data_IF_932583894207
#
_entry.id   IF_932583894207
#
_cell.length_a   1.000
_cell.length_b   1.000
_cell.length_c   1.000
_cell.angle_alpha   90.00
_cell.angle_beta   90.00
_cell.angle_gamma   90.00
#
_symmetry.space_group_name_H-M   'P 1'
#
loop_
_entity.id
_entity.type
_entity.pdbx_description
1 polymer ?
#
# COMPACT_ATOMS: atom_id res chain seq x y z
N UNK A 1 47.27 -17.69 9.71
CA UNK A 1 45.68 -17.11 9.43
C UNK A 1 45.51 -18.23 8.49
N UNK A 2 44.32 -18.82 9.21
CA UNK A 2 43.45 -19.83 9.10
C UNK A 2 42.46 -19.23 8.15
N UNK A 3 42.39 -20.11 7.03
CA UNK A 3 41.81 -19.79 5.44
C UNK A 3 40.09 -20.59 6.06
N UNK A 4 39.19 -19.49 6.88
CA UNK A 4 37.82 -19.93 7.14
C UNK A 4 36.69 -19.87 5.90
N UNK A 5 37.29 -20.33 5.05
CA UNK A 5 36.27 -20.77 4.15
C UNK A 5 35.97 -22.51 4.20
N UNK A 6 34.73 -22.18 5.35
CA UNK A 6 33.97 -22.86 5.75
C UNK A 6 33.11 -23.72 4.60
N UNK A 7 32.81 -24.94 4.11
CA UNK A 7 32.20 -25.63 3.71
C UNK A 7 30.76 -24.98 2.95
N UNK A 8 30.58 -24.28 1.59
CA UNK A 8 29.41 -24.12 1.24
C UNK A 8 28.93 -25.42 0.61
N UNK A 9 28.36 -27.00 1.92
CA UNK A 9 27.41 -28.14 1.18
C UNK A 9 26.41 -27.61 0.44
N UNK A 10 26.46 -28.00 -0.66
CA UNK A 10 25.68 -28.09 -2.02
C UNK A 10 24.08 -27.43 -1.74
N UNK A 11 23.95 -25.94 -2.03
CA UNK A 11 22.98 -25.55 -1.73
C UNK A 11 21.75 -26.23 -2.30
N UNK A 12 20.81 -26.72 -1.28
CA UNK A 12 19.45 -26.96 -2.77
C UNK A 12 18.70 -26.55 -2.04
N UNK A 13 17.17 -26.05 -2.75
CA UNK A 13 16.10 -25.50 -2.62
C UNK A 13 15.70 -26.38 -1.27
N UNK A 14 15.49 -27.55 -0.98
CA UNK A 14 14.82 -28.33 -0.02
C UNK A 14 15.37 -28.04 1.70
N UNK A 15 16.61 -27.45 1.11
CA UNK A 15 17.45 -26.97 2.72
C UNK A 15 17.29 -25.25 2.56
N UNK A 16 16.77 -24.60 2.10
CA UNK A 16 17.25 -23.45 2.07
C UNK A 16 16.29 -22.84 3.07
N UNK A 17 17.06 -22.04 4.75
CA UNK A 17 16.31 -21.53 5.35
C UNK A 17 15.23 -20.75 4.86
N UNK A 18 14.21 -21.25 4.43
CA UNK A 18 13.04 -20.16 4.35
C UNK A 18 12.51 -18.91 5.40
N UNK A 19 12.99 -19.69 7.13
CA UNK A 19 12.31 -18.83 8.13
C UNK A 19 13.05 -17.29 8.15
N UNK A 20 14.68 -17.64 8.07
CA UNK A 20 15.60 -16.96 8.00
C UNK A 20 15.46 -16.01 7.02
N UNK A 21 15.14 -16.63 5.30
CA UNK A 21 14.48 -15.56 4.57
C UNK A 21 13.22 -14.72 4.70
N UNK A 22 12.32 -14.95 5.98
CA UNK A 22 11.00 -13.78 6.07
C UNK A 22 11.50 -13.48 7.22
N UNK A 23 12.45 -13.93 8.08
CA UNK A 23 13.10 -13.19 9.20
C UNK A 23 13.57 -11.54 8.87
N UNK A 24 14.66 -11.96 8.25
CA UNK A 24 15.88 -10.84 7.69
C UNK A 24 14.89 -10.11 6.47
N UNK A 25 13.43 -10.45 5.90
CA UNK A 25 13.39 -9.53 4.76
C UNK A 25 12.84 -8.20 5.50
N UNK A 26 13.28 -7.05 4.90
CA UNK A 26 12.89 -5.98 5.00
C UNK A 26 10.99 -5.39 4.62
N UNK A 27 10.61 -6.60 3.78
CA UNK A 27 9.07 -6.43 3.59
C UNK A 27 8.35 -7.12 4.81
N UNK A 28 6.98 -5.92 5.59
CA UNK A 28 6.32 -7.12 5.99
C UNK A 28 6.11 -8.54 4.75
N UNK A 29 5.93 -9.16 6.16
CA UNK A 29 5.50 -10.87 5.61
C UNK A 29 4.67 -11.78 6.86
N UNK A 30 3.92 -12.52 6.40
CA UNK A 30 3.24 -13.09 7.10
C UNK A 30 3.20 -14.32 6.34
N UNK A 31 2.70 -15.71 7.53
CA UNK A 31 2.12 -17.01 7.12
C UNK A 31 1.02 -17.08 7.38
N UNK A 32 0.05 -17.85 6.62
CA UNK A 32 -1.53 -18.23 7.18
C UNK A 32 -1.52 -19.79 7.31
N UNK A 33 -2.10 -20.66 8.15
CA UNK A 33 -2.29 -21.96 7.74
C UNK A 33 -3.49 -22.19 6.91
N UNK A 34 -3.77 -23.26 6.24
CA UNK A 34 -5.37 -23.45 5.46
C UNK A 34 -6.63 -23.02 6.06
N UNK A 35 -6.50 -23.08 7.29
CA UNK A 35 -7.59 -22.28 8.30
C UNK A 35 -7.54 -20.51 8.49
N UNK A 36 -6.79 -20.02 7.67
CA UNK A 36 -6.36 -18.28 8.01
C UNK A 36 -6.18 -18.18 9.17
N UNK A 37 -5.58 -18.96 9.73
CA UNK A 37 -4.89 -18.76 11.42
C UNK A 37 -3.14 -17.92 10.94
N UNK A 38 -2.16 -17.44 12.02
CA UNK A 38 -1.56 -16.62 11.43
C UNK A 38 -0.69 -18.02 12.33
N UNK A 39 0.35 -18.45 11.13
CA UNK A 39 1.44 -19.26 11.86
C UNK A 39 3.05 -18.54 12.10
N UNK A 40 2.92 -17.64 11.49
CA UNK A 40 4.35 -16.54 11.30
C UNK A 40 3.75 -14.98 10.75
N UNK A 41 4.15 -14.18 11.71
CA UNK A 41 4.48 -12.64 11.56
C UNK A 41 6.30 -12.14 11.91
N UNK A 42 6.55 -11.81 10.48
CA UNK A 42 7.85 -10.95 10.61
C UNK A 42 8.00 -9.42 11.48
N UNK A 43 8.99 -9.10 11.98
CA UNK A 43 9.16 -8.08 12.35
C UNK A 43 8.48 -6.64 11.71
N UNK A 44 9.03 -6.41 10.60
CA UNK A 44 8.45 -5.50 9.80
C UNK A 44 6.57 -5.87 9.55
N UNK A 45 6.17 -7.03 9.71
CA UNK A 45 4.90 -7.17 9.40
C UNK A 45 3.98 -6.66 11.02
N UNK A 46 4.87 -6.86 11.91
CA UNK A 46 3.96 -6.88 13.31
C UNK A 46 3.79 -5.20 13.10
N UNK A 47 5.03 -4.25 12.71
CA UNK A 47 5.03 -2.76 12.92
C UNK A 47 4.31 -2.10 11.44
N UNK A 48 4.29 -2.76 10.53
CA UNK A 48 2.79 -2.64 9.64
C UNK A 48 1.46 -2.58 9.89
N UNK A 49 1.65 -3.67 10.40
CA UNK A 49 -0.10 -4.10 10.66
C UNK A 49 -0.34 -3.79 12.49
N UNK A 50 0.36 -2.91 13.20
CA UNK A 50 0.39 -2.02 14.10
C UNK A 50 0.47 -3.15 15.83
N UNK A 51 0.71 -4.57 15.52
CA UNK A 51 0.63 -5.39 16.15
C UNK A 51 1.57 -5.17 17.43
N UNK A 52 0.94 -5.25 19.09
CA UNK A 52 1.58 -5.37 20.18
C UNK A 52 2.77 -6.19 20.29
N UNK A 53 3.36 -5.86 20.71
CA UNK A 53 5.24 -6.98 20.35
C UNK A 53 4.91 -8.03 21.32
N UNK A 54 3.71 -7.92 22.49
CA UNK A 54 3.60 -8.56 23.12
C UNK A 54 2.09 -9.45 22.81
N UNK A 55 1.87 -9.20 21.99
CA UNK A 55 0.62 -9.88 21.37
C UNK A 55 1.21 -11.05 20.81
N UNK A 56 0.35 -12.68 21.18
CA UNK A 56 0.77 -13.95 21.05
C UNK A 56 -0.46 -13.85 19.98
N UNK A 57 0.44 -13.88 18.83
CA UNK A 57 -0.39 -13.75 17.07
C UNK A 57 -0.71 -15.45 16.70
N UNK A 58 0.03 -16.52 17.33
CA UNK A 58 0.22 -17.80 16.78
C UNK A 58 -0.83 -18.49 16.63
N UNK A 59 -1.48 -19.12 15.88
CA UNK A 59 -2.88 -19.92 15.54
C UNK A 59 -3.94 -18.99 15.66
N UNK A 60 -4.11 -17.73 15.65
CA UNK A 60 -5.25 -16.54 15.82
C UNK A 60 -5.80 -16.44 14.47
N UNK A 61 -7.08 -16.04 14.52
CA UNK A 61 -7.49 -15.28 13.36
C UNK A 61 -7.45 -14.09 13.30
N UNK A 62 -7.65 -13.35 12.07
CA UNK A 62 -7.61 -12.00 11.78
C UNK A 62 -8.52 -10.61 13.29
N UNK A 63 -9.90 -11.86 13.33
CA UNK A 63 -10.84 -10.97 14.19
C UNK A 63 -10.18 -10.96 15.80
N UNK A 64 -9.01 -11.96 15.92
CA UNK A 64 -8.69 -11.84 17.72
C UNK A 64 -7.56 -10.83 17.62
N UNK A 65 -7.46 -9.99 16.41
CA UNK A 65 -6.16 -9.52 17.02
C UNK A 65 -6.35 -7.69 17.57
N UNK A 66 -5.89 -6.83 18.53
CA UNK A 66 -6.33 -6.41 19.22
C UNK A 66 -5.57 -4.63 18.37
N UNK A 67 -6.26 -4.79 16.80
CA UNK A 67 -5.95 -3.31 15.84
C UNK A 67 -7.48 -3.64 15.22
N UNK A 68 -7.12 -2.38 14.87
CA UNK A 68 -8.32 -1.88 13.71
C UNK A 68 -8.67 -2.47 12.63
N UNK A 69 -7.67 -3.20 11.74
CA UNK A 69 -8.47 -3.63 10.68
C UNK A 69 -8.45 -5.14 11.36
N UNK A 70 -9.09 -5.74 12.17
CA UNK A 70 -9.51 -7.22 13.12
C UNK A 70 -11.18 -6.82 12.06
N UNK A 71 -11.45 -5.61 12.41
CA UNK A 71 -12.75 -5.53 11.85
C UNK A 71 -13.04 -5.76 10.21
N UNK A 72 -12.01 -5.66 9.52
CA UNK A 72 -12.27 -6.34 8.34
C UNK A 72 -11.75 -8.08 8.28
N UNK A 73 -11.96 -8.77 9.05
CA UNK A 73 -11.69 -10.12 9.15
C UNK A 73 -12.21 -11.02 8.36
N UNK A 74 -13.34 -10.98 8.14
CA UNK A 74 -14.27 -11.39 6.59
C UNK A 74 -13.33 -11.38 5.11
N UNK A 75 -13.15 -9.62 5.16
CA UNK A 75 -12.73 -9.86 3.95
C UNK A 75 -11.03 -10.05 3.76
N UNK A 76 -10.29 -10.36 4.93
CA UNK A 76 -8.85 -10.71 4.75
C UNK A 76 -8.72 -12.37 4.46
N UNK A 77 -10.45 -13.07 5.23
CA UNK A 77 -10.20 -14.30 4.83
C UNK A 77 -10.83 -14.76 3.52
N UNK A 78 -11.67 -13.85 2.56
CA UNK A 78 -11.83 -14.49 1.72
C UNK A 78 -10.85 -13.98 0.83
N UNK A 79 -9.72 -12.91 0.64
CA UNK A 79 -8.37 -13.01 0.58
C UNK A 79 -7.66 -13.97 0.46
N UNK A 80 -7.39 -14.64 1.89
CA UNK A 80 -6.69 -16.22 2.07
C UNK A 80 -7.62 -17.32 0.94
N UNK A 81 -8.69 -17.07 0.72
CA UNK A 81 -9.46 -18.50 0.05
C UNK A 81 -9.21 -18.12 -1.48
N UNK A 82 -9.24 -16.57 -2.11
CA UNK A 82 -8.77 -16.21 -2.79
C UNK A 82 -7.41 -16.35 -4.11
N UNK A 83 -6.86 -16.42 -2.89
CA UNK A 83 -5.05 -16.75 -3.41
C UNK A 83 -4.92 -18.38 -3.68
N UNK A 84 -5.87 -19.13 -2.26
CA UNK A 84 -5.26 -20.55 -2.70
C UNK A 84 -5.86 -21.17 -3.71
N UNK A 85 -7.22 -20.45 -4.03
CA UNK A 85 -7.53 -21.05 -5.70
C UNK A 85 -6.94 -20.24 -6.88
N UNK A 86 -5.79 -19.80 -6.76
CA UNK A 86 -5.62 -18.99 -8.24
C UNK A 86 -3.75 -19.26 -8.19
N UNK A 87 -3.13 -19.97 -9.01
CA UNK A 87 -1.76 -20.09 -8.69
C UNK A 87 -1.00 -18.84 -8.83
N UNK A 88 -1.36 -17.66 -9.34
CA UNK A 88 -0.41 -16.52 -8.87
C UNK A 88 -0.95 -16.03 -7.67
N UNK A 89 -1.86 -16.64 -6.94
CA UNK A 89 -2.18 -15.63 -5.86
C UNK A 89 -3.22 -15.01 -5.94
N UNK A 90 -3.72 -14.19 -4.91
CA UNK A 90 -4.22 -13.05 -4.83
C UNK A 90 -3.83 -11.58 -4.84
N UNK A 91 -4.25 -10.52 -4.77
CA UNK A 91 -3.57 -9.26 -4.86
C UNK A 91 -5.32 -8.28 -4.19
N UNK A 92 -4.67 -7.26 -3.36
CA UNK A 92 -5.74 -6.25 -2.83
C UNK A 92 -5.08 -5.35 -2.42
N UNK A 93 -5.65 -4.34 -2.88
CA UNK A 93 -5.76 -2.37 -1.88
C UNK A 93 -5.93 -2.86 -0.28
N UNK A 94 -5.59 -2.45 0.69
CA UNK A 94 -6.25 -2.42 1.83
C UNK A 94 -6.03 -0.98 2.28
N UNK A 95 -6.63 -0.75 3.18
CA UNK A 95 -6.79 1.13 3.51
C UNK A 95 -7.11 1.10 5.27
N UNK A 96 -6.47 1.16 5.85
CA UNK A 96 -7.02 1.12 7.61
C UNK A 96 -6.05 1.64 8.60
N UNK A 97 -5.85 2.13 9.66
CA UNK A 97 -4.64 2.64 10.50
C UNK A 97 -3.65 1.68 10.76
N UNK A 98 -2.93 1.60 9.76
CA UNK A 98 -1.32 0.77 9.73
C UNK A 98 -0.21 1.92 10.91
N UNK A 99 0.80 0.78 10.66
CA UNK A 99 2.00 1.51 11.19
C UNK A 99 2.02 2.17 12.47
N UNK A 100 2.73 2.24 13.48
CA UNK A 100 3.31 2.37 14.98
C UNK A 100 2.53 4.21 15.16
N UNK A 101 2.32 4.64 13.87
CA UNK A 101 1.58 6.06 13.91
C UNK A 101 -0.05 6.05 13.64
N UNK A 102 -0.42 4.89 13.44
CA UNK A 102 -2.04 5.01 13.46
C UNK A 102 -3.05 5.84 12.14
N UNK A 103 -1.78 5.83 11.14
CA UNK A 103 -2.07 6.60 9.63
C UNK A 103 -2.96 5.72 8.99
N UNK A 104 -4.26 6.61 8.92
CA UNK A 104 -5.30 5.71 7.79
C UNK A 104 -4.56 5.99 6.26
N UNK A 105 -4.01 4.84 5.81
CA UNK A 105 -3.10 4.63 4.46
C UNK A 105 -3.40 3.77 3.66
N UNK A 106 -3.23 3.29 2.52
CA UNK A 106 -3.65 2.46 1.39
C UNK A 106 -1.78 1.38 2.02
N UNK A 107 -2.43 -0.28 1.49
CA UNK A 107 -1.47 -0.63 1.14
C UNK A 107 -1.80 -1.62 0.35
N UNK A 108 -0.70 -1.91 -0.60
CA UNK A 108 -0.69 -2.98 -1.29
C UNK A 108 -0.70 -4.29 -0.73
N UNK A 109 -0.97 -5.45 -0.90
CA UNK A 109 -1.47 -6.80 -0.02
C UNK A 109 -1.05 -7.89 -0.75
N UNK A 110 -0.40 -8.88 -1.44
CA UNK A 110 -0.26 -9.97 -2.13
C UNK A 110 -0.27 -10.91 -1.30
N UNK A 111 -0.71 -12.16 -1.60
CA UNK A 111 -1.08 -13.82 -1.09
C UNK A 111 -0.71 -14.44 -2.07
N UNK A 112 0.25 -15.30 -1.77
CA UNK A 112 0.69 -16.56 -2.65
C UNK A 112 -0.07 -17.89 -1.65
N UNK A 113 -0.44 -18.73 -2.47
CA UNK A 113 -0.46 -20.09 -1.96
C UNK A 113 0.68 -20.94 -1.79
N UNK A 114 1.09 -21.15 -0.93
CA UNK A 114 1.78 -22.35 0.12
C UNK A 114 1.25 -24.09 -0.66
N UNK A 115 2.51 -24.67 -1.50
CA UNK A 115 2.32 -26.17 -1.72
C UNK A 115 2.98 -26.99 -0.63
N UNK A 116 2.42 -27.91 -0.39
CA UNK A 116 2.51 -28.88 0.25
C UNK A 116 3.59 -30.10 -1.05
N UNK A 117 4.64 -30.98 -1.01
CA UNK A 117 5.53 -31.88 -1.51
C UNK A 117 4.23 -32.63 -2.93
N UNK A 118 2.80 -33.00 -2.18
CA UNK A 118 1.35 -33.50 -2.70
C UNK A 118 0.55 -32.49 -3.94
N UNK A 119 1.20 -31.37 -3.54
CA UNK A 119 0.70 -30.13 -4.34
C UNK A 119 -0.68 -29.73 -3.86
N UNK A 120 -0.47 -29.70 -2.36
CA UNK A 120 -2.27 -29.75 -1.64
C UNK A 120 -1.60 -27.86 -0.78
N UNK A 121 -2.56 -27.11 -1.28
CA UNK A 121 -2.37 -26.00 -0.55
C UNK A 121 -2.81 -26.09 0.85
N UNK A 122 -1.69 -25.53 1.18
CA UNK A 122 -1.59 -25.74 2.64
C UNK A 122 -1.74 -24.62 3.59
N UNK A 123 -1.42 -23.16 2.78
CA UNK A 123 -1.68 -21.83 3.60
C UNK A 123 -0.83 -20.92 2.18
N UNK A 124 -0.76 -19.46 3.50
CA UNK A 124 -0.51 -18.04 2.21
C UNK A 124 0.32 -17.68 2.86
N UNK A 125 1.54 -17.40 2.00
CA UNK A 125 2.69 -16.19 2.71
C UNK A 125 2.50 -15.03 1.52
N UNK A 126 1.82 -13.97 2.45
CA UNK A 126 1.95 -12.63 2.44
C UNK A 126 2.68 -11.94 2.64
N UNK A 127 2.71 -11.38 1.37
CA UNK A 127 4.03 -9.81 1.44
C UNK A 127 2.94 -8.49 1.93
N UNK A 128 3.20 -7.47 2.29
CA UNK A 128 2.57 -6.44 1.62
C UNK A 128 4.03 -4.93 1.60
N UNK A 129 3.25 -3.99 1.20
CA UNK A 129 4.05 -3.04 0.57
C UNK A 129 3.23 -1.57 0.71
N UNK A 130 3.70 -0.43 0.96
CA UNK A 130 3.18 1.16 0.51
C UNK A 130 2.42 1.03 -0.36
N UNK A 131 1.59 1.80 -0.92
CA UNK A 131 0.81 1.66 -2.30
C UNK A 131 2.04 2.79 -2.83
N UNK A 132 2.40 3.00 -4.03
CA UNK A 132 3.57 3.63 -4.41
C UNK A 132 2.54 3.36 -6.32
N UNK A 133 2.49 4.89 -6.88
CA UNK A 133 1.70 5.28 -7.89
C UNK A 133 3.39 5.38 -8.84
N UNK A 134 3.23 5.23 -10.57
CA UNK A 134 3.71 5.52 -11.02
C UNK A 134 3.24 5.93 -12.45
N UNK A 135 3.51 7.34 -12.54
CA UNK A 135 2.77 8.34 -13.58
C UNK A 135 3.46 7.84 -15.19
N UNK A 136 2.90 8.22 -16.02
CA UNK A 136 3.50 8.00 -17.61
C UNK A 136 5.26 9.03 -17.30
N UNK A 137 4.93 10.30 -17.16
CA UNK A 137 5.96 11.14 -16.75
C UNK A 137 6.98 10.44 -16.09
N UNK A 138 6.52 9.97 -15.18
CA UNK A 138 7.95 9.54 -14.35
C UNK A 138 8.39 8.38 -14.66
N UNK A 139 7.68 7.33 -14.98
CA UNK A 139 8.53 6.78 -16.08
C UNK A 139 9.13 7.16 -17.43
N UNK A 140 8.93 7.89 -18.20
CA UNK A 140 9.61 8.43 -19.42
C UNK A 140 11.09 9.12 -18.48
N UNK A 141 10.83 9.93 -17.68
CA UNK A 141 11.97 10.37 -17.11
C UNK A 141 12.91 9.80 -16.06
N UNK A 142 12.05 8.77 -16.19
CA UNK A 142 13.15 7.11 -15.17
C UNK A 142 13.15 7.83 -13.76
N UNK A 143 12.29 8.61 -13.34
CA UNK A 143 12.08 8.88 -11.61
C UNK A 143 11.49 7.12 -11.27
N UNK A 144 12.03 7.37 -10.02
CA UNK A 144 11.92 6.06 -9.46
C UNK A 144 10.15 6.00 -8.72
N UNK A 145 9.50 5.09 -9.02
CA UNK A 145 8.32 4.94 -8.62
C UNK A 145 7.92 5.53 -6.53
N UNK A 146 7.47 6.83 -6.71
CA UNK A 146 7.21 7.23 -5.37
C UNK A 146 6.26 6.81 -4.65
N UNK A 147 6.36 6.56 -3.20
CA UNK A 147 5.45 6.18 -2.24
C UNK A 147 4.55 7.45 -2.36
N UNK A 148 3.06 7.24 -1.97
CA UNK A 148 1.67 8.25 -1.83
C UNK A 148 2.26 8.12 -0.40
N UNK A 149 1.99 10.23 -0.59
CA UNK A 149 2.30 10.74 0.58
C UNK A 149 1.09 11.47 1.27
N UNK A 150 0.81 11.53 2.46
CA UNK A 150 -0.97 12.08 3.12
C UNK A 150 -0.36 13.25 3.78
N UNK A 151 1.09 13.91 3.64
CA UNK A 151 1.19 15.11 3.87
C UNK A 151 1.63 15.69 2.93
N UNK A 152 0.98 16.56 2.18
CA UNK A 152 1.40 17.91 1.00
C UNK A 152 2.86 18.51 1.65
N UNK A 153 3.89 18.24 0.61
CA UNK A 153 4.56 18.51 0.86
C UNK A 153 5.07 20.13 0.69
N UNK A 154 4.14 20.65 -0.30
CA UNK A 154 4.08 22.49 0.15
C UNK A 154 2.97 23.05 1.05
N UNK A 155 3.22 23.56 1.82
CA UNK A 155 2.18 24.33 2.69
C UNK A 155 1.33 25.87 1.95
N UNK A 156 1.54 26.20 0.41
CA UNK A 156 0.99 27.34 -0.04
C UNK A 156 -0.47 27.18 -0.36
N UNK A 157 -0.98 25.91 -0.40
CA UNK A 157 -2.59 25.31 -1.01
C UNK A 157 -3.35 24.95 0.29
N UNK A 158 -4.32 25.65 0.52
CA UNK A 158 -5.79 25.14 1.40
C UNK A 158 -5.83 23.78 1.11
N UNK A 159 -6.76 22.68 1.83
CA UNK A 159 -7.22 21.45 1.79
C UNK A 159 -7.90 21.53 0.67
N UNK A 160 -8.82 22.46 0.65
CA UNK A 160 -9.52 22.42 -0.71
C UNK A 160 -9.11 22.63 -2.11
N UNK A 161 -8.18 23.58 -1.73
CA UNK A 161 -7.36 23.33 -3.20
C UNK A 161 -6.58 21.84 -3.23
N UNK A 162 -5.42 21.48 -2.43
CA UNK A 162 -5.38 19.96 -2.55
C UNK A 162 -6.29 19.19 -2.84
N UNK A 163 -7.64 18.89 -2.59
CA UNK A 163 -8.71 18.00 -3.08
C UNK A 163 -8.84 18.54 -5.01
N UNK A 164 -8.97 19.89 -5.36
CA UNK A 164 -8.82 20.46 -6.84
C UNK A 164 -7.72 19.53 -7.39
N UNK A 165 -6.83 19.82 -7.20
CA UNK A 165 -5.37 19.81 -7.82
C UNK A 165 -5.23 17.98 -8.00
N UNK A 166 -5.45 17.37 -6.98
CA UNK A 166 -5.40 16.04 -6.93
C UNK A 166 -6.74 15.58 -8.51
N UNK A 167 -7.66 15.69 -8.27
CA UNK A 167 -8.17 15.73 -9.32
C UNK A 167 -7.87 16.22 -10.91
N UNK A 168 -7.43 17.64 -10.71
CA UNK A 168 -7.39 18.26 -12.15
C UNK A 168 -5.92 17.49 -12.53
N UNK A 169 -4.74 16.98 -11.63
CA UNK A 169 -3.96 16.62 -12.21
C UNK A 169 -3.83 14.96 -13.29
N UNK A 170 -5.02 14.19 -13.05
CA UNK A 170 -5.41 13.02 -13.55
C UNK A 170 -6.63 13.59 -14.46
N UNK A 171 -6.27 14.79 -15.22
CA UNK A 171 -7.44 15.16 -16.28
C UNK A 171 -8.78 15.26 -15.92
N UNK A 172 -9.34 15.08 -14.74
CA UNK A 172 -10.29 15.11 -14.45
C UNK A 172 -11.45 16.89 -14.91
N UNK A 173 -12.36 16.31 -15.45
CA UNK A 173 -13.16 17.65 -16.09
C UNK A 173 -13.68 18.49 -15.09
N UNK A 174 -13.56 20.16 -15.20
CA UNK A 174 -14.14 20.67 -14.00
C UNK A 174 -15.68 20.27 -13.39
N UNK A 175 -16.75 19.53 -14.61
CA UNK A 175 -17.92 19.34 -14.61
C UNK A 175 -17.53 17.76 -13.10
N UNK A 176 -16.75 17.07 -13.29
CA UNK A 176 -16.79 16.12 -12.48
C UNK A 176 -15.98 16.51 -11.44
N UNK A 177 -15.14 16.86 -11.34
CA UNK A 177 -14.65 17.33 -10.09
C UNK A 177 -15.75 18.26 -9.36
N UNK A 178 -16.48 19.19 -9.62
CA UNK A 178 -17.80 19.48 -8.94
C UNK A 178 -18.15 18.54 -7.86
N UNK A 179 -19.12 17.03 -9.25
CA UNK A 179 -19.71 16.60 -8.49
C UNK A 179 -19.47 15.80 -7.52
N UNK A 180 -17.93 15.20 -7.72
CA UNK A 180 -16.79 14.46 -6.47
C UNK A 180 -17.05 15.63 -5.53
N UNK A 181 -16.71 16.51 -5.53
CA UNK A 181 -16.27 17.35 -4.36
C UNK A 181 -17.85 18.44 -3.64
N UNK A 182 -18.83 17.94 -4.12
CA UNK A 182 -20.26 18.48 -4.02
C UNK A 182 -19.82 20.06 -4.24
N UNK A 183 -19.43 20.68 -5.04
CA UNK A 183 -19.49 21.92 -5.57
C UNK A 183 -20.20 22.10 -7.13
N UNK A 184 -20.04 23.13 -7.78
CA UNK A 184 -20.58 23.76 -8.72
C UNK A 184 -19.63 23.86 -9.55
N UNK A 185 -19.18 23.46 -10.90
CA UNK A 185 -18.06 23.50 -12.27
C UNK A 185 -17.63 25.26 -11.73
N UNK A 186 -18.75 25.92 -12.09
CA UNK A 186 -17.66 27.15 -11.97
C UNK A 186 -16.91 27.70 -11.08
N UNK A 187 -17.22 27.14 -9.72
CA UNK A 187 -16.44 27.02 -8.51
C UNK A 187 -14.75 26.40 -8.44
N UNK A 188 -14.65 25.22 -9.29
CA UNK A 188 -13.75 24.29 -9.71
C UNK A 188 -13.10 25.31 -10.67
N UNK A 189 -13.48 25.63 -11.73
CA UNK A 189 -12.55 26.71 -12.74
C UNK A 189 -11.93 27.96 -11.73
N UNK A 190 -13.00 28.69 -11.30
CA UNK A 190 -12.40 29.74 -10.25
C UNK A 190 -11.60 29.38 -9.55
N UNK A 191 -11.14 28.23 -8.69
CA UNK A 191 -9.99 27.66 -7.83
C UNK A 191 -9.00 27.67 -8.37
N UNK A 192 -9.46 26.68 -9.45
CA UNK A 192 -7.79 26.50 -10.67
C UNK A 192 -7.31 28.00 -11.33
N UNK A 193 -7.97 29.06 -11.27
CA UNK A 193 -7.41 30.27 -11.56
C UNK A 193 -6.59 30.74 -10.64
N UNK A 194 -6.97 30.68 -9.41
CA UNK A 194 -6.59 31.21 -7.99
C UNK A 194 -4.89 30.59 -8.01
N UNK A 195 -5.07 28.97 -8.00
CA UNK A 195 -4.36 27.95 -8.08
C UNK A 195 -3.33 28.37 -9.06
N UNK A 196 -3.46 28.33 -9.88
CA UNK A 196 -2.44 28.67 -11.38
C UNK A 196 -1.73 30.24 -10.89
N UNK A 197 -2.43 31.20 -10.46
CA UNK A 197 -2.02 32.66 -9.73
C UNK A 197 -0.93 32.49 -8.94
N UNK A 198 -1.49 31.57 -8.26
CA UNK A 198 -0.21 31.30 -6.61
C UNK A 198 1.03 30.27 -7.16
N UNK A 199 0.64 29.77 -8.10
CA UNK A 199 2.59 29.55 -8.52
C UNK A 199 3.05 29.89 -10.06
N UNK A 200 2.14 31.30 -10.29
CA UNK A 200 2.66 31.50 -11.58
C UNK A 200 2.81 31.02 -12.76
N UNK A 201 1.74 30.03 -13.00
CA UNK A 201 1.27 29.43 -14.34
C UNK A 201 -0.27 30.10 -15.06
N UNK A 202 -0.20 29.56 -15.75
CA UNK A 202 -1.22 29.65 -16.72
C UNK A 202 -2.72 28.28 -17.68
N UNK A 203 -1.76 27.58 -17.20
CA UNK A 203 -2.33 26.14 -17.82
C UNK A 203 -2.31 25.13 -17.06
N UNK A 204 -3.25 24.07 -17.22
CA UNK A 204 -3.15 22.39 -16.37
C UNK A 204 -1.62 21.90 -16.81
N UNK A 205 -1.16 22.19 -17.59
CA UNK A 205 -0.25 21.72 -18.08
C UNK A 205 0.76 21.91 -17.20
N UNK A 206 0.82 23.67 -17.13
CA UNK A 206 2.12 24.31 -15.88
C UNK A 206 1.55 23.67 -14.08
N UNK A 207 0.19 23.42 -13.88
CA UNK A 207 -0.05 22.90 -12.87
C UNK A 207 0.77 21.17 -12.69
N UNK A 208 0.42 20.40 -13.57
CA UNK A 208 1.35 19.55 -13.32
C UNK A 208 2.82 19.44 -13.37
N UNK A 209 3.63 20.12 -14.13
CA UNK A 209 4.90 20.17 -14.21
C UNK A 209 5.41 20.60 -13.05
N UNK A 210 4.62 21.69 -12.03
CA UNK A 210 4.91 22.13 -10.79
C UNK A 210 4.70 21.21 -9.81
N UNK A 211 3.39 20.23 -9.71
CA UNK A 211 3.42 19.25 -8.81
C UNK A 211 4.47 17.77 -8.71
N UNK A 212 4.53 17.79 -10.15
CA UNK A 212 5.84 17.04 -10.84
C UNK A 212 7.26 17.61 -9.94
N UNK A 213 7.84 19.07 -9.83
CA UNK A 213 8.93 19.37 -9.38
C UNK A 213 8.93 19.29 -7.52
N UNK A 214 7.54 19.48 -7.59
CA UNK A 214 7.12 19.90 -6.17
C UNK A 214 7.26 18.50 -5.41
N UNK A 215 7.15 17.17 -6.08
CA UNK A 215 6.82 16.13 -5.60
C UNK A 215 4.69 15.88 -4.78
N UNK A 216 4.31 17.11 -5.33
CA UNK A 216 2.41 17.22 -5.10
C UNK A 216 2.04 15.92 -5.98
N UNK A 217 2.34 15.47 -7.15
CA UNK A 217 1.60 14.72 -7.48
C UNK A 217 1.34 13.24 -7.06
N UNK A 218 2.17 13.36 -6.12
CA UNK A 218 2.35 11.71 -5.12
C UNK A 218 1.37 11.74 -3.76
N UNK A 219 0.66 12.70 -3.86
CA UNK A 219 0.20 13.72 -2.68
C UNK A 219 -1.77 12.85 -2.71
N UNK A 220 -2.22 12.38 -2.13
CA UNK A 220 -3.71 11.83 -1.59
C UNK A 220 -4.33 12.26 -0.25
N UNK A 221 -5.21 13.42 -0.77
CA UNK A 221 -5.89 14.01 0.04
C UNK A 221 -6.69 12.80 0.95
N UNK A 222 -6.26 12.80 2.40
CA UNK A 222 -6.66 12.16 3.61
C UNK A 222 -8.20 12.02 3.84
N UNK A 223 -9.02 12.91 3.08
CA UNK A 223 -10.43 12.96 3.41
C UNK A 223 -11.25 12.08 2.47
N UNK A 224 -10.22 11.94 1.14
CA UNK A 224 -10.56 11.00 -0.17
C UNK A 224 -10.00 9.64 0.45
N UNK A 225 -9.48 9.17 1.21
CA UNK A 225 -9.41 7.76 1.89
C UNK A 225 -10.74 7.44 2.57
N UNK A 226 -11.27 6.03 2.42
CA UNK A 226 -12.12 5.22 3.86
C UNK A 226 -11.50 4.09 3.84
N UNK A 227 -11.53 3.36 4.48
CA UNK A 227 -11.24 2.19 5.02
C UNK A 227 -12.19 1.39 4.14
N UNK A 228 -11.49 -0.15 4.18
CA UNK A 228 -11.95 -1.46 3.38
C UNK A 228 -10.62 -1.96 2.43
N UNK A 229 -11.22 -2.79 2.07
CA UNK A 229 -10.55 -3.64 0.98
C UNK A 229 -10.96 -4.00 -0.47
N UNK A 230 -10.09 -3.55 -0.98
CA UNK A 230 -10.71 -3.43 -2.86
C UNK A 230 -9.63 -4.36 -3.13
N UNK A 231 -10.81 -5.31 -4.12
CA UNK A 231 -9.67 -6.98 -4.48
C UNK A 231 -9.26 -6.42 -6.05
N UNK A 232 -8.21 -6.71 -6.65
CA UNK A 232 -6.77 -6.20 -7.52
C UNK A 232 -8.12 -7.21 -8.92
#
# INVERSE_FOLDING_TARGET
>A
MENNFSNQGNLSLEKLPLLSFIEQSKLPRAVKSIDSRFVYINKPALDFSNIPLSFDFEGRLDSEFPCPWSEMAEEYQAHDRKAESSQGGAEIITTSYYTRHAVLEPWYCHKFPIFSSEKQVIGTLCYAKRLSFMSIIDFIDKLKPSVLNLNPPVGIFTERELEIIFFAIQRIPAKEIGLKLCISHRTVESKLLKIYDKIGVNSLNGLIEYCHTVGLHNYVPKNLLREGVDFC
#
